data_IF_439443801872
#
_entry.id   IF_439443801872
#
_cell.length_a   1.000
_cell.length_b   1.000
_cell.length_c   1.000
_cell.angle_alpha   90.00
_cell.angle_beta   90.00
_cell.angle_gamma   90.00
#
_symmetry.space_group_name_H-M   'P 1'
#
loop_
_entity.id
_entity.type
_entity.pdbx_description
1 polymer ?
#
# COMPACT_ATOMS: atom_id res chain seq x y z
N UNK A 1 -13.08 15.33 -8.16
CA UNK A 1 -12.75 16.37 -8.03
C UNK A 1 -11.06 16.97 -7.83
N UNK A 2 -10.79 18.02 -8.23
CA UNK A 2 -9.84 18.60 -7.90
C UNK A 2 -9.64 18.80 -6.62
N UNK A 3 -8.45 19.09 -5.59
CA UNK A 3 -8.56 19.59 -4.56
C UNK A 3 -8.74 21.58 -4.71
N UNK A 4 -9.88 22.19 -4.35
CA UNK A 4 -10.00 23.50 -4.20
C UNK A 4 -8.67 23.89 -2.97
N UNK A 5 -8.16 24.97 -3.73
CA UNK A 5 -6.84 25.38 -2.82
C UNK A 5 -7.48 25.97 -1.19
N UNK A 6 -9.01 26.68 -1.51
CA UNK A 6 -9.97 27.19 -0.73
C UNK A 6 -10.39 26.30 0.40
N UNK A 7 -9.86 25.17 0.70
CA UNK A 7 -9.92 24.14 1.91
C UNK A 7 -9.26 23.34 2.76
N UNK A 8 -7.83 23.63 2.67
CA UNK A 8 -6.45 22.80 2.99
C UNK A 8 -7.02 21.78 3.93
N UNK A 9 -7.84 22.11 4.69
CA UNK A 9 -8.18 21.42 6.33
C UNK A 9 -8.98 20.54 6.01
N UNK A 10 -9.57 20.37 4.87
CA UNK A 10 -10.34 19.27 4.58
C UNK A 10 -9.66 18.33 3.57
N UNK A 11 -8.58 18.57 3.06
CA UNK A 11 -7.67 18.00 1.88
C UNK A 11 -6.87 17.27 3.05
N UNK A 12 -6.38 17.97 3.96
CA UNK A 12 -5.59 17.21 5.30
C UNK A 12 -6.06 15.95 5.90
N UNK A 13 -7.09 16.20 6.49
CA UNK A 13 -7.76 15.43 7.45
C UNK A 13 -8.32 14.15 6.20
N UNK A 14 -8.41 14.59 4.54
CA UNK A 14 -9.17 13.50 4.39
C UNK A 14 -8.07 12.23 3.61
N UNK A 15 -6.70 13.09 3.19
CA UNK A 15 -6.10 12.22 3.01
C UNK A 15 -5.12 11.73 4.27
N UNK A 16 -5.13 12.30 5.05
CA UNK A 16 -4.41 11.74 6.46
C UNK A 16 -5.48 10.86 7.08
N UNK A 17 -6.54 10.61 6.94
CA UNK A 17 -7.45 9.45 7.36
C UNK A 17 -7.02 8.58 6.63
N UNK A 18 -7.05 8.83 5.19
CA UNK A 18 -7.28 7.57 3.82
C UNK A 18 -5.48 7.12 4.27
N UNK A 19 -4.79 7.57 4.65
CA UNK A 19 -3.11 6.81 4.47
C UNK A 19 -3.24 5.73 5.95
N UNK A 20 -3.58 7.13 7.28
CA UNK A 20 -3.59 5.43 8.41
C UNK A 20 -4.49 4.53 8.03
N UNK A 21 -5.78 4.47 7.41
CA UNK A 21 -6.74 3.48 6.86
C UNK A 21 -6.22 2.16 5.80
N UNK A 22 -4.88 2.85 4.78
CA UNK A 22 -4.38 2.52 3.98
C UNK A 22 -3.37 1.52 4.88
N UNK A 23 -2.70 2.32 5.15
CA UNK A 23 -1.85 1.77 6.25
C UNK A 23 -2.02 0.50 7.01
N UNK A 24 -2.75 0.25 7.51
CA UNK A 24 -3.44 -0.73 8.36
C UNK A 24 -3.98 -2.18 7.47
N UNK A 25 -4.14 -2.22 6.29
CA UNK A 25 -3.43 -3.20 4.72
C UNK A 25 -2.64 -4.69 5.14
N UNK A 26 -1.68 -4.12 5.46
CA UNK A 26 -0.75 -4.77 5.08
C UNK A 26 -0.44 -5.36 6.66
N UNK A 27 -0.77 -4.76 7.29
CA UNK A 27 -0.59 -5.11 9.26
C UNK A 27 -1.95 -6.43 9.30
N UNK A 28 -3.15 -6.21 8.94
CA UNK A 28 -4.04 -7.12 8.93
C UNK A 28 -3.53 -8.62 9.06
N UNK A 29 -2.73 -9.10 8.10
CA UNK A 29 -2.37 -10.22 8.34
C UNK A 29 -1.28 -10.77 9.33
N UNK A 30 -0.45 -9.82 9.80
CA UNK A 30 0.60 -9.82 10.38
C UNK A 30 -0.35 -10.11 12.29
N UNK A 31 -1.50 -9.66 11.82
CA UNK A 31 -2.81 -9.95 13.53
C UNK A 31 -3.07 -11.38 13.66
N UNK A 32 -3.33 -11.88 12.27
CA UNK A 32 -3.84 -13.23 12.32
C UNK A 32 -2.95 -14.24 12.28
N UNK A 33 -2.15 -14.06 11.59
CA UNK A 33 -0.80 -15.22 11.31
C UNK A 33 -0.11 -15.11 12.41
N UNK A 34 -0.29 -14.85 13.28
CA UNK A 34 0.99 -14.34 14.36
C UNK A 34 1.79 -15.76 14.75
N UNK A 35 1.55 -16.72 14.42
CA UNK A 35 2.74 -18.24 14.99
C UNK A 35 3.75 -17.78 13.88
N UNK A 36 3.74 -17.59 12.52
CA UNK A 36 5.11 -17.17 11.82
C UNK A 36 5.52 -16.12 10.87
N UNK A 37 6.28 -15.30 11.64
CA UNK A 37 6.43 -14.16 11.14
C UNK A 37 6.30 -14.10 9.58
N UNK A 38 7.19 -15.56 9.07
CA UNK A 38 7.64 -15.26 7.06
C UNK A 38 6.51 -15.92 6.58
N UNK A 39 5.47 -16.83 7.38
CA UNK A 39 4.28 -17.14 6.48
C UNK A 39 3.36 -15.63 6.99
N UNK A 40 3.46 -14.61 7.65
CA UNK A 40 2.97 -13.19 8.27
C UNK A 40 3.09 -12.24 7.28
N UNK A 41 4.58 -12.15 6.68
CA UNK A 41 5.21 -11.32 5.50
C UNK A 41 4.78 -11.74 4.15
N UNK A 42 4.80 -13.08 3.60
CA UNK A 42 3.81 -13.27 2.37
C UNK A 42 2.96 -13.05 2.19
N UNK A 43 2.05 -13.39 3.43
CA UNK A 43 0.62 -12.95 3.27
C UNK A 43 0.49 -11.74 3.51
N UNK A 44 1.04 -11.05 3.79
CA UNK A 44 0.91 -9.32 4.20
C UNK A 44 1.05 -8.77 2.46
N UNK A 45 2.45 -8.97 1.93
CA UNK A 45 3.02 -8.70 0.44
C UNK A 45 1.87 -9.45 0.04
N UNK A 46 0.71 -10.35 -0.32
CA UNK A 46 0.22 -10.87 -1.02
C UNK A 46 -1.49 -9.83 -1.08
N UNK A 47 -1.90 -10.05 0.41
CA UNK A 47 -2.83 -8.93 0.12
C UNK A 47 -2.77 -7.50 -0.13
N UNK A 48 -1.59 -6.60 0.12
CA UNK A 48 -1.38 -5.53 -0.15
C UNK A 48 -0.83 -5.52 -1.53
N UNK A 49 -0.62 -6.51 -2.36
CA UNK A 49 -0.24 -6.57 -3.95
C UNK A 49 -1.73 -6.66 -4.17
N UNK A 50 -2.73 -7.05 -3.74
CA UNK A 50 -4.53 -7.09 -4.23
C UNK A 50 -4.67 -5.76 -3.72
N UNK A 51 -4.75 -5.02 -2.82
CA UNK A 51 -4.68 -4.03 -2.59
C UNK A 51 -4.64 -2.65 -3.49
N UNK A 52 -3.57 -2.70 -3.63
CA UNK A 52 -2.88 -1.71 -4.34
C UNK A 52 -3.31 -1.98 -5.96
N UNK A 53 -2.89 -3.40 -6.32
CA UNK A 53 -4.35 -3.66 -7.80
C UNK A 53 -5.58 -2.85 -7.46
N UNK A 54 -6.49 -3.24 -6.82
CA UNK A 54 -7.40 -2.86 -6.61
C UNK A 54 -7.84 -1.26 -6.74
N UNK A 55 -7.08 -0.86 -5.71
CA UNK A 55 -7.13 0.95 -5.36
C UNK A 55 -6.59 1.12 -7.02
N UNK A 56 -5.56 0.76 -7.63
CA UNK A 56 -5.36 1.47 -8.99
C UNK A 56 -6.35 0.90 -10.20
N UNK A 57 -7.00 -0.12 -10.18
CA UNK A 57 -8.28 -0.34 -10.88
C UNK A 57 -9.17 0.70 -10.72
N UNK A 58 -9.66 0.66 -9.34
CA UNK A 58 -10.52 1.69 -9.39
C UNK A 58 -10.21 3.38 -9.35
N UNK A 59 -9.14 3.40 -9.20
CA UNK A 59 -8.52 4.69 -9.85
C UNK A 59 -8.70 5.00 -11.85
N UNK A 60 -8.38 3.90 -12.06
CA UNK A 60 -8.52 4.34 -13.58
C UNK A 60 -9.58 3.97 -14.06
N UNK A 61 -10.60 3.30 -13.22
CA UNK A 61 -12.51 2.97 -13.71
C UNK A 61 -12.91 4.51 -13.94
N UNK A 62 -12.10 5.50 -12.82
CA UNK A 62 -12.61 6.58 -12.38
C UNK A 62 -12.39 7.50 -13.63
N UNK A 63 -10.76 7.84 -14.46
CA UNK A 63 -10.51 8.57 -15.07
C UNK A 63 -9.88 8.05 -16.72
N UNK A 64 -11.09 7.15 -17.14
CA UNK A 64 -11.36 6.67 -18.48
C UNK A 64 -9.63 6.04 -19.07
N UNK A 65 -8.60 5.28 -18.11
CA UNK A 65 -7.64 4.71 -18.75
C UNK A 65 -7.84 3.21 -18.60
N UNK A 66 -6.69 2.52 -19.21
CA UNK A 66 -6.62 1.07 -19.07
C UNK A 66 -6.82 0.10 -17.72
N UNK A 67 -7.60 -0.40 -17.09
CA UNK A 67 -8.19 -0.90 -15.82
C UNK A 67 -6.74 -1.38 -15.28
N UNK A 68 -6.58 -2.32 -16.36
CA UNK A 68 -5.38 -3.31 -15.60
C UNK A 68 -4.29 -2.72 -15.79
N UNK A 69 -3.67 -1.71 -16.35
CA UNK A 69 -2.29 -1.30 -16.60
C UNK A 69 -2.02 -0.61 -15.04
N UNK A 70 -3.00 0.35 -15.39
CA UNK A 70 -2.74 1.08 -14.15
C UNK A 70 -3.28 0.33 -12.33
N UNK A 71 -3.96 -0.54 -12.29
CA UNK A 71 -3.50 -1.73 -11.30
C UNK A 71 -2.46 -1.99 -11.23
N UNK A 72 -1.89 -2.78 -12.32
CA UNK A 72 -0.68 -3.46 -12.17
C UNK A 72 0.70 -2.21 -11.93
N UNK A 73 0.70 -1.09 -12.74
CA UNK A 73 1.61 -0.26 -12.43
C UNK A 73 1.09 0.55 -10.87
N UNK A 74 0.47 0.45 -10.11
CA UNK A 74 0.23 0.66 -8.80
C UNK A 74 0.80 -0.40 -7.60
N UNK A 75 0.64 -1.51 -8.30
CA UNK A 75 0.96 -2.68 -7.39
C UNK A 75 2.56 -2.64 -7.50
N UNK A 76 3.04 -3.08 -8.88
CA UNK A 76 4.55 -3.10 -9.05
C UNK A 76 5.08 -1.82 -8.27
N UNK A 77 4.64 -0.52 -8.65
CA UNK A 77 5.76 0.49 -7.91
C UNK A 77 5.48 0.47 -6.03
N UNK A 78 4.63 -0.06 -5.61
CA UNK A 78 4.45 -0.33 -4.20
C UNK A 78 4.86 -1.16 -3.51
N UNK A 79 4.51 -2.30 -4.23
CA UNK A 79 5.47 -3.40 -3.64
C UNK A 79 7.39 -3.03 -4.21
N UNK A 80 7.77 -2.69 -4.62
CA UNK A 80 8.58 -2.39 -5.48
C UNK A 80 9.42 -1.24 -4.10
N UNK A 81 8.39 -0.52 -3.62
CA UNK A 81 8.98 0.96 -2.65
C UNK A 81 8.85 -0.35 -1.42
N UNK A 82 7.87 -1.27 -1.31
CA UNK A 82 8.09 -2.16 0.14
C UNK A 82 9.61 -3.28 -0.10
N UNK A 83 10.08 -3.77 -0.86
CA UNK A 83 10.98 -4.63 -1.15
C UNK A 83 12.28 -3.42 -1.01
N UNK A 84 12.29 -1.88 -1.45
CA UNK A 84 13.40 -1.16 -1.43
C UNK A 84 13.74 -0.81 0.38
N UNK A 85 12.21 -0.84 0.90
CA UNK A 85 12.31 -0.32 2.34
C UNK A 85 13.11 -2.07 3.28
N UNK A 86 12.91 -2.93 2.89
CA UNK A 86 12.77 -4.02 3.42
C UNK A 86 14.33 -4.28 3.36
N UNK A 87 15.30 -4.08 2.16
CA UNK A 87 16.53 -4.07 1.24
C UNK A 87 16.94 -3.11 2.35
N UNK A 88 16.55 -1.84 2.94
CA UNK A 88 17.03 -0.86 3.48
C UNK A 88 17.35 -1.13 5.23
N UNK A 89 16.15 -2.34 5.49
CA UNK A 89 16.52 -2.19 7.11
C UNK A 89 17.18 -3.31 7.01
N UNK A 90 17.40 -4.18 5.82
CA UNK A 90 18.20 -5.59 5.65
C UNK A 90 19.71 -5.13 5.89
N UNK A 91 20.33 -3.92 5.13
CA UNK A 91 21.48 -3.51 5.03
C UNK A 91 22.04 -2.88 6.31
N UNK A 92 20.99 -1.70 6.59
CA UNK A 92 21.69 -0.44 7.11
C UNK A 92 21.27 -1.01 9.00
N UNK A 93 20.39 -1.60 9.20
CA UNK A 93 20.20 -2.32 10.68
C UNK A 93 18.89 -3.32 10.50
N UNK A 94 19.38 -4.78 10.85
CA UNK A 94 19.03 -5.99 11.94
C UNK A 94 19.66 -7.14 10.59
N UNK A 95 20.36 -7.44 11.27
CA UNK A 95 20.48 -8.92 11.30
C UNK A 95 19.76 -9.84 11.12
N UNK A 96 18.67 -10.16 10.40
CA UNK A 96 17.91 -11.00 10.86
C UNK A 96 18.47 -12.30 11.06
N UNK A 97 18.88 -13.24 12.20
CA UNK A 97 18.75 -14.31 12.64
C UNK A 97 17.50 -15.06 12.99
#
# INVERSE_FOLDING_TARGET
APVQIFEPRRSFILVGASTVAGSLIPLVPFIFVGGDVVTGAITSVIVSGIALFLIGWYAAKTTVGSLWRSGLQMAVIGLFAGLLGFLIGHFIGTNPV
#
